data_IF_848102766133
#
_entry.id   IF_848102766133
#
_cell.length_a   1.000
_cell.length_b   1.000
_cell.length_c   1.000
_cell.angle_alpha   90.00
_cell.angle_beta   90.00
_cell.angle_gamma   90.00
#
_symmetry.space_group_name_H-M   'P 1'
#
loop_
_entity.id
_entity.type
_entity.pdbx_description
1 polymer ?
#
# COMPACT_ATOMS: atom_id res chain seq x y z
N UNK A 1 -5.88 7.89 12.31
CA UNK A 1 -5.26 6.15 12.38
C UNK A 1 -5.94 5.37 11.96
N UNK A 2 -6.97 5.44 11.47
CA UNK A 2 -8.17 4.89 11.00
C UNK A 2 -7.87 3.60 9.72
N UNK A 3 -6.94 3.94 9.06
CA UNK A 3 -6.31 2.86 8.09
C UNK A 3 -5.24 2.19 8.95
N UNK A 4 -4.74 2.11 9.89
CA UNK A 4 -4.03 1.08 10.73
C UNK A 4 -5.26 0.26 11.40
N UNK A 5 -6.30 0.82 12.00
CA UNK A 5 -7.53 -0.36 12.92
C UNK A 5 -7.89 -0.81 11.80
N UNK A 6 -8.31 -0.66 10.54
CA UNK A 6 -8.71 -1.66 9.42
C UNK A 6 -7.71 -2.48 8.55
N UNK A 7 -6.52 -1.89 8.21
CA UNK A 7 -5.50 -2.52 7.58
C UNK A 7 -5.01 -4.11 8.54
N UNK A 8 -4.51 -3.53 10.11
CA UNK A 8 -4.05 -4.69 10.98
C UNK A 8 -4.96 -5.96 11.00
N UNK A 9 -6.24 -5.48 11.04
CA UNK A 9 -7.41 -6.77 11.00
C UNK A 9 -7.04 -7.94 10.02
N UNK A 10 -6.88 -6.95 8.72
CA UNK A 10 -7.03 -7.46 7.32
C UNK A 10 -5.69 -8.18 7.12
N UNK A 11 -4.49 -7.51 7.36
CA UNK A 11 -2.84 -8.46 7.37
C UNK A 11 -3.35 -9.63 8.44
N UNK A 12 -3.77 -9.51 9.80
CA UNK A 12 -3.64 -10.45 10.42
C UNK A 12 -4.43 -11.93 9.70
N UNK A 13 -5.93 -11.59 9.23
CA UNK A 13 -6.57 -13.09 8.50
C UNK A 13 -6.05 -13.09 7.23
N UNK A 14 -5.06 -12.36 6.65
CA UNK A 14 -4.46 -12.88 5.06
C UNK A 14 -3.34 -13.81 5.64
N UNK A 15 -2.34 -13.23 6.90
CA UNK A 15 -1.44 -14.26 6.82
C UNK A 15 -1.58 -15.32 8.06
N UNK A 16 -2.85 -15.23 8.59
CA UNK A 16 -3.09 -16.86 9.21
C UNK A 16 -3.65 -17.89 8.51
N UNK A 17 -3.91 -17.91 6.90
CA UNK A 17 -4.63 -18.48 6.15
C UNK A 17 -6.16 -19.34 6.20
N UNK A 18 -6.57 -18.08 7.02
CA UNK A 18 -7.67 -18.36 7.95
C UNK A 18 -9.18 -17.93 7.02
N UNK A 19 -8.93 -19.01 5.12
CA UNK A 19 -9.69 -18.58 4.10
C UNK A 19 -11.56 -19.12 4.77
N UNK A 20 -11.86 -19.58 5.75
CA UNK A 20 -13.17 -20.07 6.42
C UNK A 20 -13.49 -18.81 7.16
N UNK A 21 -12.84 -17.84 7.61
CA UNK A 21 -13.40 -16.20 8.13
C UNK A 21 -13.33 -15.58 7.36
N UNK A 22 -12.14 -15.39 5.81
CA UNK A 22 -12.68 -14.89 5.09
C UNK A 22 -14.46 -14.30 4.53
N UNK A 23 -14.77 -15.09 4.55
CA UNK A 23 -16.53 -14.57 4.85
C UNK A 23 -17.12 -13.93 5.59
N UNK A 24 -16.94 -14.11 6.66
CA UNK A 24 -17.42 -13.53 8.28
C UNK A 24 -16.85 -12.13 8.10
N UNK A 25 -15.67 -11.66 7.83
CA UNK A 25 -15.37 -10.16 7.53
C UNK A 25 -15.90 -9.68 5.90
N UNK A 26 -16.86 -9.20 5.71
CA UNK A 26 -17.04 -7.93 4.67
C UNK A 26 -16.01 -7.00 4.73
N UNK A 27 -14.76 -7.17 4.66
CA UNK A 27 -13.62 -6.33 4.76
C UNK A 27 -13.07 -6.64 3.00
N UNK A 28 -13.38 -5.86 2.64
CA UNK A 28 -13.17 -5.41 1.17
C UNK A 28 -11.50 -5.60 0.83
N UNK A 29 -11.48 -6.77 -0.02
CA UNK A 29 -9.85 -6.87 -0.65
C UNK A 29 -8.53 -5.49 -0.42
N UNK A 30 -7.53 -5.11 0.21
CA UNK A 30 -6.84 -3.80 0.02
C UNK A 30 -6.54 -4.41 -1.60
N UNK A 31 -6.44 -2.82 -2.09
CA UNK A 31 -6.21 -2.94 -3.51
C UNK A 31 -5.31 -2.07 -3.39
N UNK A 32 -3.94 -2.24 -3.90
CA UNK A 32 -2.43 -1.83 -3.96
C UNK A 32 -2.82 -0.93 -5.29
N UNK A 33 -2.72 0.50 -5.92
CA UNK A 33 -2.48 1.03 -7.10
C UNK A 33 -0.89 1.51 -6.78
N UNK A 34 -0.40 0.98 -7.64
CA UNK A 34 1.25 1.31 -8.15
C UNK A 34 0.92 2.27 -9.24
N UNK A 35 1.58 3.89 -8.93
CA UNK A 35 2.10 4.23 -9.63
C UNK A 35 3.17 4.01 -10.36
N UNK A 36 3.36 3.99 -12.30
CA UNK A 36 4.31 3.92 -13.15
C UNK A 36 4.46 5.36 -13.93
N UNK A 37 3.90 6.02 -14.28
CA UNK A 37 3.92 7.33 -14.71
C UNK A 37 4.59 8.50 -14.00
N UNK A 38 5.58 9.05 -14.28
CA UNK A 38 5.71 10.58 -13.74
C UNK A 38 6.89 9.96 -11.93
N UNK A 39 7.31 9.07 -12.24
CA UNK A 39 7.45 8.34 -10.69
C UNK A 39 8.76 8.19 -10.81
N UNK A 40 10.13 8.77 -10.63
CA UNK A 40 11.31 8.68 -10.73
C UNK A 40 12.01 6.58 -10.49
N UNK A 41 12.72 6.64 -10.88
CA UNK A 41 13.47 4.94 -10.91
C UNK A 41 14.32 4.69 -9.84
N UNK A 42 14.08 3.94 -8.83
CA UNK A 42 14.45 3.51 -7.66
C UNK A 42 16.15 2.91 -8.25
N UNK A 43 17.21 3.61 -7.68
CA UNK A 43 18.34 2.84 -7.89
C UNK A 43 19.29 2.83 -6.72
N UNK A 44 20.16 1.84 -6.36
CA UNK A 44 20.69 1.37 -4.99
C UNK A 44 21.27 2.19 -4.50
N UNK A 45 21.12 2.39 -3.01
CA UNK A 45 21.11 3.92 -2.34
C UNK A 45 20.70 5.04 -2.13
N UNK A 46 19.16 5.34 -3.42
CA UNK A 46 18.57 6.11 -3.09
C UNK A 46 16.90 6.02 -2.86
N UNK A 47 16.73 4.84 -1.70
CA UNK A 47 15.57 4.32 -1.35
C UNK A 47 14.88 5.45 -0.42
N UNK A 48 15.17 6.06 0.37
CA UNK A 48 14.74 7.30 1.13
C UNK A 48 14.32 8.45 0.22
N UNK A 49 14.86 8.92 -0.77
CA UNK A 49 14.82 10.00 -1.76
C UNK A 49 13.56 9.33 -2.72
N UNK A 50 13.76 8.04 -3.26
CA UNK A 50 13.15 7.24 -4.32
C UNK A 50 11.24 7.39 -3.28
N UNK A 51 11.55 6.67 -1.99
CA UNK A 51 9.92 6.89 -1.31
C UNK A 51 9.43 8.63 -1.32
N UNK A 52 10.21 9.41 -0.60
CA UNK A 52 9.80 11.10 -0.26
C UNK A 52 9.06 11.38 -1.98
N UNK A 53 10.40 11.18 -3.11
CA UNK A 53 9.25 11.46 -4.20
C UNK A 53 7.79 10.23 -4.93
N UNK A 54 7.98 9.26 -4.42
CA UNK A 54 6.86 8.42 -5.11
C UNK A 54 5.45 9.00 -3.31
N UNK A 55 5.80 9.13 -2.54
CA UNK A 55 4.62 9.96 -1.94
C UNK A 55 4.42 11.17 -2.46
N UNK A 56 4.97 11.85 -2.45
CA UNK A 56 5.08 13.52 -3.80
C UNK A 56 3.99 13.03 -4.70
N UNK A 57 4.38 12.47 -6.11
CA UNK A 57 3.76 11.79 -6.84
C UNK A 57 1.69 10.78 -6.84
N UNK A 58 2.30 10.37 -5.45
CA UNK A 58 0.96 9.87 -4.86
C UNK A 58 -0.04 10.48 -4.29
N UNK A 59 0.31 11.74 -3.72
CA UNK A 59 -0.68 12.79 -3.18
C UNK A 59 -0.84 13.84 -3.90
N UNK A 60 0.12 14.40 -4.51
CA UNK A 60 0.00 15.64 -5.30
C UNK A 60 -0.13 15.53 -6.79
N UNK A 61 0.06 14.05 -7.11
CA UNK A 61 -0.50 13.63 -8.69
C UNK A 61 0.79 14.49 -9.55
N UNK A 62 1.59 14.83 -8.75
CA UNK A 62 3.15 14.91 -9.15
C UNK A 62 3.74 14.23 -10.08
N UNK A 63 4.58 14.37 -11.37
CA UNK A 63 5.36 14.00 -12.39
C UNK A 63 6.85 14.12 -12.04
N UNK A 64 7.71 13.57 -12.09
CA UNK A 64 9.20 13.35 -11.85
C UNK A 64 10.54 12.85 -13.50
#
# INVERSE_FOLDING_TARGET
>A
MEPFITMIPYLLVECTGFEEQRGQHTMEPYTYEKLFFGVPQCIPGNCGVFTLKYIECHVFWMSF
#
